data_IF_415807600682
#
_entry.id   IF_415807600682
#
_cell.length_a   1.000
_cell.length_b   1.000
_cell.length_c   1.000
_cell.angle_alpha   90.00
_cell.angle_beta   90.00
_cell.angle_gamma   90.00
#
_symmetry.space_group_name_H-M   'P 1'
#
loop_
_entity.id
_entity.type
_entity.pdbx_description
1 polymer ?
#
# COMPACT_ATOMS: atom_id res chain seq x y z
N UNK A 1 7.11 -0.62 18.80
CA UNK A 1 8.39 -1.72 18.76
C UNK A 1 8.22 -2.20 17.15
N UNK A 2 6.74 -3.33 17.19
CA UNK A 2 7.13 -4.05 15.95
C UNK A 2 6.81 -3.29 14.83
N UNK A 3 6.07 -2.19 14.69
CA UNK A 3 6.27 -1.45 12.87
C UNK A 3 7.69 -1.19 12.29
N UNK A 4 8.14 -0.34 13.69
CA UNK A 4 9.83 -0.32 12.99
C UNK A 4 10.92 -1.00 12.97
N UNK A 5 11.04 -2.33 13.10
CA UNK A 5 11.17 -3.49 12.64
C UNK A 5 11.08 -4.08 11.32
N UNK A 6 9.83 -3.75 11.13
CA UNK A 6 9.13 -4.04 9.96
C UNK A 6 9.31 -3.53 8.82
N UNK A 7 9.48 -2.15 8.74
CA UNK A 7 10.28 -1.31 7.71
C UNK A 7 11.49 -1.38 8.01
N UNK A 8 12.31 -2.13 8.82
CA UNK A 8 14.12 -2.28 8.63
C UNK A 8 14.13 -3.50 8.01
N UNK A 9 13.66 -4.61 8.32
CA UNK A 9 13.62 -5.90 7.93
C UNK A 9 12.85 -5.59 6.32
N UNK A 10 12.21 -5.06 5.78
CA UNK A 10 11.56 -4.67 4.07
C UNK A 10 12.68 -3.87 3.90
N UNK A 11 13.10 -2.91 4.12
CA UNK A 11 14.68 -2.13 3.72
C UNK A 11 15.67 -3.27 3.87
N UNK A 12 15.90 -4.33 4.55
CA UNK A 12 17.14 -4.86 4.70
C UNK A 12 16.52 -6.06 3.68
N UNK A 13 15.40 -6.68 3.25
CA UNK A 13 15.35 -7.92 2.27
C UNK A 13 15.02 -7.27 1.02
N UNK A 14 14.69 -5.73 0.73
CA UNK A 14 15.04 -5.32 -0.59
C UNK A 14 16.68 -5.01 -1.44
N UNK A 15 17.20 -4.91 0.21
CA UNK A 15 18.66 -4.65 0.10
C UNK A 15 19.95 -5.73 -0.37
N UNK A 16 18.92 -6.81 0.10
CA UNK A 16 19.78 -7.78 0.14
C UNK A 16 19.31 -8.99 -1.30
N UNK A 17 18.74 -8.77 -2.20
CA UNK A 17 18.16 -9.35 -3.01
C UNK A 17 19.19 -8.65 -4.44
N UNK A 18 20.33 -8.43 -4.27
CA UNK A 18 21.22 -7.20 -5.48
C UNK A 18 22.09 -8.67 -6.16
N UNK A 19 21.58 -8.72 -7.63
CA UNK A 19 22.80 -9.33 -8.57
C UNK A 19 23.59 -7.94 -8.20
N UNK A 20 25.00 -8.60 -8.49
CA UNK A 20 26.39 -7.34 -8.25
C UNK A 20 26.37 -6.63 -9.45
N UNK A 21 25.14 -6.13 -10.30
CA UNK A 21 25.00 -5.67 -11.89
C UNK A 21 24.15 -4.66 -11.62
N UNK A 22 24.18 -4.00 -10.68
CA UNK A 22 22.97 -2.66 -10.45
C UNK A 22 24.13 -1.59 -10.45
N UNK A 23 23.88 -0.54 -11.11
CA UNK A 23 24.41 0.70 -11.60
C UNK A 23 23.75 1.76 -10.70
N UNK A 24 22.67 1.71 -10.31
CA UNK A 24 21.47 3.03 -9.48
C UNK A 24 20.52 2.50 -9.02
N UNK A 25 20.43 2.57 -7.64
CA UNK A 25 19.22 2.42 -6.54
C UNK A 25 18.32 3.95 -6.33
N UNK A 26 16.76 3.76 -6.82
CA UNK A 26 16.35 4.74 -6.45
C UNK A 26 15.51 4.16 -5.78
N UNK A 27 15.10 4.74 -4.28
CA UNK A 27 14.19 4.68 -3.23
C UNK A 27 13.33 6.08 -3.15
N UNK A 28 11.71 5.81 -3.34
CA UNK A 28 10.92 6.85 -3.62
C UNK A 28 10.18 6.77 -2.38
N UNK A 29 9.31 7.90 -1.41
CA UNK A 29 8.04 8.21 -0.94
C UNK A 29 7.43 8.95 -0.88
N UNK A 30 6.31 8.18 -1.60
CA UNK A 30 5.21 8.83 -1.80
C UNK A 30 3.87 8.74 -1.16
N UNK A 31 2.80 9.86 -0.87
CA UNK A 31 1.75 10.03 -0.23
C UNK A 31 0.45 9.48 -1.43
N UNK A 32 -0.43 8.44 -0.49
CA UNK A 32 -1.13 7.55 -1.12
C UNK A 32 -2.22 7.88 -0.42
N UNK A 33 -3.86 7.92 -1.15
CA UNK A 33 -4.87 7.74 -1.08
C UNK A 33 -6.04 6.68 -1.95
N UNK A 34 -6.46 6.00 -1.14
CA UNK A 34 -7.78 5.21 -1.81
C UNK A 34 -8.71 5.87 -1.62
N UNK A 35 -10.09 5.89 -2.36
CA UNK A 35 -11.43 5.97 -2.37
C UNK A 35 -12.18 4.55 -2.45
N UNK A 36 -12.99 4.37 -1.69
CA UNK A 36 -13.72 3.40 -1.77
C UNK A 36 -14.97 3.38 -1.54
N UNK A 37 -15.64 2.94 -2.36
CA UNK A 37 -17.32 2.89 -2.46
C UNK A 37 -18.00 2.44 -0.69
N UNK A 38 -18.61 3.54 0.04
CA UNK A 38 -19.02 3.41 0.94
C UNK A 38 -18.00 3.31 2.42
N UNK A 39 -17.36 3.69 1.52
CA UNK A 39 -16.11 3.77 3.74
C UNK A 39 -15.75 5.23 2.73
N UNK A 40 -15.05 5.67 4.50
CA UNK A 40 -14.31 6.96 4.20
C UNK A 40 -12.76 6.56 3.38
N UNK A 41 -12.19 8.16 2.91
CA UNK A 41 -10.74 7.85 2.07
C UNK A 41 -10.01 6.92 3.26
N UNK A 42 -8.85 6.40 2.57
CA UNK A 42 -8.07 5.92 3.51
C UNK A 42 -7.01 6.82 2.65
N UNK A 43 -5.94 7.13 3.89
CA UNK A 43 -4.83 7.41 3.67
C UNK A 43 -3.12 7.19 4.22
N UNK A 44 -2.44 7.19 3.62
CA UNK A 44 -1.23 6.73 3.62
C UNK A 44 -0.25 6.45 3.05
N UNK A 45 0.69 5.66 2.87
CA UNK A 45 2.47 6.12 2.17
C UNK A 45 2.41 5.01 1.11
N UNK A 46 3.02 5.63 -0.11
CA UNK A 46 3.15 4.20 -0.72
C UNK A 46 5.07 4.43 -0.73
N UNK A 47 6.00 3.59 -0.77
CA UNK A 47 7.17 3.43 -0.78
C UNK A 47 7.48 2.49 -1.93
N UNK A 48 8.38 2.85 -2.48
CA UNK A 48 8.88 2.08 -4.11
C UNK A 48 10.42 2.31 -4.22
N UNK A 49 10.73 1.19 -4.52
CA UNK A 49 12.44 0.84 -5.01
C UNK A 49 12.50 0.48 -6.44
N UNK A 50 13.37 1.43 -7.21
CA UNK A 50 13.68 1.10 -8.31
C UNK A 50 15.07 0.53 -8.50
N UNK A 51 15.46 -0.85 -9.40
CA UNK A 51 16.65 -0.93 -9.50
C UNK A 51 17.06 -1.22 -10.93
N UNK A 52 18.12 -0.90 -11.16
CA UNK A 52 18.65 -0.04 -12.71
C UNK A 52 20.45 -1.04 -12.72
N UNK A 53 19.85 -1.39 -13.71
CA UNK A 53 21.24 -2.72 -13.98
C UNK A 53 22.01 -1.84 -15.43
N UNK A 54 21.63 -0.85 -16.02
CA UNK A 54 22.79 -0.04 -17.39
C UNK A 54 21.59 -0.52 -18.25
N UNK A 55 20.40 -0.60 -18.50
CA UNK A 55 19.65 -1.00 -19.41
C UNK A 55 18.42 0.10 -19.34
N UNK A 56 17.72 0.25 -20.34
CA UNK A 56 16.67 1.67 -20.63
C UNK A 56 15.43 0.33 -19.74
N UNK A 57 15.37 -0.92 -19.59
CA UNK A 57 14.66 -1.59 -18.84
C UNK A 57 15.19 -2.03 -16.99
N UNK A 58 14.39 -1.41 -16.07
CA UNK A 58 14.75 -1.78 -14.41
C UNK A 58 13.16 -2.23 -14.27
N UNK A 59 13.70 -2.71 -12.74
CA UNK A 59 12.77 -3.28 -12.09
C UNK A 59 11.96 -2.15 -10.61
N UNK A 60 11.13 -2.45 -10.90
CA UNK A 60 10.43 -1.24 -9.78
C UNK A 60 9.74 -2.31 -8.53
N UNK A 61 9.33 -2.33 -7.35
CA UNK A 61 8.80 -2.66 -6.31
C UNK A 61 7.99 -1.45 -5.44
N UNK A 62 6.96 -1.82 -5.11
CA UNK A 62 5.85 -0.68 -4.23
C UNK A 62 5.55 -1.17 -3.29
N UNK A 63 5.54 -0.76 -2.05
CA UNK A 63 4.74 -1.15 -0.89
C UNK A 63 3.65 0.09 -0.43
N UNK A 64 2.69 -0.37 -0.66
CA UNK A 64 1.74 0.96 -0.24
C UNK A 64 1.11 0.48 1.51
N UNK A 65 0.82 1.04 2.07
CA UNK A 65 0.16 0.78 3.32
C UNK A 65 -0.44 2.66 3.73
N UNK A 66 -1.89 1.86 3.49
CA UNK A 66 -2.99 2.73 3.93
C UNK A 66 -3.59 2.74 5.05
N UNK A 67 -4.21 3.07 5.99
CA UNK A 67 -5.38 3.54 6.98
C UNK A 67 -6.43 4.35 7.32
N UNK A 68 -7.17 3.99 7.75
CA UNK A 68 -8.80 5.33 7.56
C UNK A 68 -9.70 4.83 8.90
N UNK A 69 -9.95 5.18 9.69
CA UNK A 69 -10.83 5.23 10.97
C UNK A 69 -12.82 5.75 10.47
N UNK A 70 -13.17 5.28 10.80
CA UNK A 70 -14.28 5.90 10.74
C UNK A 70 -14.98 5.42 11.85
N UNK A 71 -15.70 6.81 12.53
CA UNK A 71 -16.64 7.04 13.63
C UNK A 71 -18.09 6.72 13.18
N UNK A 72 -18.94 5.86 13.76
CA UNK A 72 -20.20 5.90 13.61
C UNK A 72 -20.74 6.52 15.00
N UNK A 73 -22.41 7.68 14.31
CA UNK A 73 -22.55 8.28 15.38
C UNK A 73 -22.96 7.07 16.46
N UNK A 74 -22.98 5.96 16.65
CA UNK A 74 -23.28 4.99 17.99
C UNK A 74 -22.46 4.76 18.53
N UNK A 75 -20.95 5.25 18.14
CA UNK A 75 -20.01 4.85 19.03
C UNK A 75 -18.85 3.57 18.64
N UNK A 76 -19.68 3.30 17.47
CA UNK A 76 -19.05 2.08 17.21
C UNK A 76 -17.65 2.66 16.03
N UNK A 77 -16.53 2.37 16.50
CA UNK A 77 -15.17 2.24 15.51
C UNK A 77 -15.00 1.08 14.50
N UNK A 78 -14.96 1.84 13.39
CA UNK A 78 -14.40 0.51 12.45
C UNK A 78 -12.98 1.41 11.50
N UNK A 79 -11.68 0.27 12.11
CA UNK A 79 -10.52 0.37 11.52
C UNK A 79 -10.24 0.03 10.45
N UNK A 80 -9.93 0.38 9.21
CA UNK A 80 -9.82 -0.11 7.71
C UNK A 80 -8.19 0.03 7.72
N UNK A 81 -7.56 -1.26 7.39
CA UNK A 81 -6.37 -1.30 7.03
C UNK A 81 -5.60 -1.57 5.75
N UNK A 82 -5.24 -1.35 4.84
CA UNK A 82 -4.51 -1.66 3.14
C UNK A 82 -3.59 -1.94 3.68
N UNK A 83 -2.90 -3.25 2.64
CA UNK A 83 -1.57 -3.35 2.60
C UNK A 83 -1.13 -3.99 0.92
N UNK A 84 -0.25 -3.06 0.14
CA UNK A 84 -0.13 -4.19 -0.95
C UNK A 84 1.48 -3.81 -1.54
N UNK A 85 1.77 -4.99 -2.08
CA UNK A 85 3.29 -5.46 -2.89
C UNK A 85 2.91 -5.59 -3.74
N UNK A 86 3.24 -4.96 -4.60
CA UNK A 86 3.72 -4.77 -6.49
C UNK A 86 4.48 -4.97 -6.93
N UNK A 87 5.10 -5.51 -8.01
CA UNK A 87 6.82 -5.65 -8.44
C UNK A 87 6.07 -5.18 -10.06
N UNK A 88 7.15 -5.06 -11.16
CA UNK A 88 6.93 -4.88 -12.37
C UNK A 88 7.96 -4.05 -13.11
N UNK A 89 7.80 -4.10 -14.00
CA UNK A 89 8.86 -3.16 -14.70
C UNK A 89 8.60 -1.85 -15.36
N UNK A 90 9.73 -1.28 -15.42
CA UNK A 90 10.22 0.46 -15.34
C UNK A 90 10.96 0.38 -16.53
N UNK A 91 10.42 1.55 -17.66
CA UNK A 91 11.14 1.51 -19.00
C UNK A 91 11.34 2.83 -18.70
N UNK A 92 12.74 3.63 -19.66
CA UNK A 92 13.33 4.79 -19.74
C UNK A 92 12.45 5.18 -20.88
N UNK A 93 11.71 6.64 -21.39
CA UNK A 93 11.10 6.95 -22.15
C UNK A 93 11.88 7.44 -22.71
N UNK A 94 12.54 9.04 -22.10
CA UNK A 94 13.30 9.74 -22.57
C UNK A 94 14.23 9.76 -20.46
N UNK A 95 15.56 10.26 -21.22
CA UNK A 95 16.49 10.58 -19.97
C UNK A 95 15.79 11.48 -19.15
N UNK A 96 14.75 11.60 -18.65
CA UNK A 96 13.87 12.30 -17.59
C UNK A 96 12.89 12.02 -17.04
N UNK A 97 12.31 11.02 -17.80
CA UNK A 97 10.89 10.33 -17.89
C UNK A 97 10.85 9.15 -17.91
N UNK A 98 10.11 7.87 -17.42
CA UNK A 98 10.27 5.88 -16.55
C UNK A 98 8.58 6.20 -16.84
N UNK A 99 8.14 5.25 -17.88
CA UNK A 99 6.75 4.72 -17.59
C UNK A 99 7.14 3.35 -16.56
N UNK A 100 6.15 3.27 -15.86
CA UNK A 100 6.10 1.35 -15.19
C UNK A 100 4.98 1.18 -15.07
N UNK A 101 4.75 -0.34 -14.87
CA UNK A 101 3.89 -0.86 -14.77
C UNK A 101 3.53 -2.19 -13.93
N UNK A 102 2.45 -2.20 -12.71
CA UNK A 102 3.18 -2.93 -11.48
C UNK A 102 1.84 -4.04 -11.37
N UNK A 103 2.25 -5.41 -10.84
CA UNK A 103 1.20 -6.26 -10.37
C UNK A 103 1.57 -6.58 -9.31
N UNK A 104 0.37 -7.42 -8.53
CA UNK A 104 0.62 -7.60 -7.32
C UNK A 104 -0.26 -8.09 -6.46
N UNK A 105 -0.37 -8.08 -5.28
CA UNK A 105 -1.20 -8.83 -4.25
C UNK A 105 -1.43 -7.71 -3.30
N UNK A 106 -3.10 -7.50 -3.01
CA UNK A 106 -3.31 -6.47 -1.64
C UNK A 106 -3.88 -7.74 -0.71
N UNK A 107 -3.96 -6.96 0.68
CA UNK A 107 -4.36 -7.03 2.00
C UNK A 107 -4.97 -6.28 2.32
N UNK A 108 -6.24 -6.25 2.93
CA UNK A 108 -7.06 -5.44 3.30
C UNK A 108 -7.77 -6.34 4.94
N UNK A 109 -7.46 -5.27 6.04
CA UNK A 109 -7.99 -5.28 7.30
C UNK A 109 -9.27 -4.52 7.56
N UNK A 110 -10.38 -5.15 8.00
CA UNK A 110 -11.78 -4.86 8.30
C UNK A 110 -11.58 -5.17 10.14
N UNK A 111 -11.12 -4.00 11.05
CA UNK A 111 -11.52 -4.49 11.96
C UNK A 111 -13.01 -3.15 12.59
N UNK A 112 -13.66 -4.59 13.24
CA UNK A 112 -14.90 -3.36 13.65
C UNK A 112 -14.74 -3.82 15.29
N UNK A 113 -14.59 -2.39 15.81
CA UNK A 113 -14.89 -2.27 16.81
C UNK A 113 -16.31 -1.77 17.50
N UNK A 114 -16.94 -2.86 17.83
CA UNK A 114 -18.38 -2.00 18.41
C UNK A 114 -18.05 -1.64 20.12
N UNK A 115 -18.32 -0.44 20.32
CA UNK A 115 -18.88 0.46 21.16
C UNK A 115 -19.47 -0.64 22.24
N UNK A 116 -19.18 -0.71 23.58
CA UNK A 116 -19.68 -1.13 24.35
C UNK A 116 -20.67 -0.35 24.88
N UNK A 117 -22.14 -0.46 25.19
CA UNK A 117 -23.07 0.35 25.48
C UNK A 117 -22.98 -0.55 27.02
N UNK A 118 -22.77 -0.05 28.26
CA UNK A 118 -23.08 -0.26 29.38
C UNK A 118 -24.53 -0.23 29.43
N UNK A 119 -25.68 -0.56 29.23
CA UNK A 119 -27.18 -0.56 29.51
C UNK A 119 -27.47 -1.57 30.47
N UNK A 120 -27.04 -1.06 32.05
CA UNK A 120 -27.97 -2.27 33.34
C UNK A 120 -29.53 -2.00 33.06
N UNK A 121 -29.66 -2.85 32.94
CA UNK A 121 -31.14 -3.75 32.31
C UNK A 121 -31.55 -4.44 31.09
N UNK A 122 -31.68 -5.62 31.16
CA UNK A 122 -31.83 -6.22 29.94
C UNK A 122 -31.11 -7.29 29.14
N UNK A 123 -30.38 -7.87 29.64
CA UNK A 123 -30.71 -9.48 28.96
C UNK A 123 -29.63 -9.68 27.74
N UNK A 124 -29.33 -9.08 26.80
CA UNK A 124 -28.63 -9.38 25.42
C UNK A 124 -27.45 -8.24 24.65
N UNK A 125 -27.04 -8.26 25.57
CA UNK A 125 -25.69 -7.64 24.53
C UNK A 125 -24.53 -8.97 24.18
N UNK A 126 -25.13 -8.39 22.57
CA UNK A 126 -24.49 -9.18 21.69
C UNK A 126 -23.32 -8.03 20.63
N UNK A 127 -21.81 -7.22 21.23
CA UNK A 127 -21.36 -7.33 20.99
C UNK A 127 -20.80 -8.22 19.56
N UNK A 128 -20.84 -7.82 18.34
CA UNK A 128 -19.64 -9.33 17.27
C UNK A 128 -18.71 -8.56 16.99
N UNK A 129 -17.51 -8.88 17.50
CA UNK A 129 -15.95 -8.23 17.44
C UNK A 129 -15.94 -9.26 15.98
N UNK A 130 -16.21 -8.75 14.89
CA UNK A 130 -15.44 -9.49 13.31
C UNK A 130 -14.11 -8.36 12.74
N UNK A 131 -13.65 -9.87 12.63
CA UNK A 131 -12.24 -9.55 11.89
C UNK A 131 -12.42 -10.04 10.42
N UNK A 132 -12.23 -9.39 9.45
CA UNK A 132 -12.03 -10.03 7.86
C UNK A 132 -11.63 -9.64 7.55
N UNK A 133 -10.40 -10.11 6.70
CA UNK A 133 -9.46 -10.43 6.16
C UNK A 133 -9.54 -10.70 4.72
N UNK A 134 -9.19 -10.27 3.59
CA UNK A 134 -9.39 -10.71 2.52
C UNK A 134 -8.32 -9.81 1.43
N UNK A 135 -7.80 -11.03 1.04
CA UNK A 135 -6.49 -10.85 0.15
C UNK A 135 -6.97 -10.44 -1.34
N UNK A 136 -6.43 -9.94 -2.63
CA UNK A 136 -7.01 -9.67 -3.69
C UNK A 136 -5.69 -8.98 -4.71
N UNK A 137 -5.90 -9.26 -5.87
CA UNK A 137 -5.04 -9.28 -6.99
C UNK A 137 -5.35 -7.10 -7.28
N UNK A 138 -4.08 -6.88 -7.20
CA UNK A 138 -3.60 -5.71 -7.03
C UNK A 138 -2.18 -5.20 -8.76
N UNK A 139 -2.71 -4.01 -9.52
CA UNK A 139 -2.20 -3.72 -10.53
C UNK A 139 -1.89 -2.34 -10.28
N UNK A 140 -1.46 -1.52 -11.24
CA UNK A 140 -0.93 -0.68 -11.41
C UNK A 140 0.11 -0.27 -12.34
N UNK A 141 0.02 1.65 -12.42
CA UNK A 141 0.84 2.02 -13.47
C UNK A 141 0.95 3.50 -13.47
N UNK A 142 2.16 3.97 -13.67
CA UNK A 142 2.67 5.33 -13.37
C UNK A 142 3.86 5.93 -14.49
N UNK A 143 3.91 7.10 -13.51
CA UNK A 143 5.37 8.00 -14.44
C UNK A 143 6.33 8.32 -13.22
N UNK A 144 7.14 8.39 -13.51
CA UNK A 144 8.36 8.61 -12.75
C UNK A 144 9.02 10.30 -13.77
N UNK A 145 9.61 11.45 -13.35
CA UNK A 145 9.82 12.60 -13.91
C UNK A 145 11.61 12.97 -12.73
N UNK A 146 12.31 12.71 -13.42
CA UNK A 146 13.29 13.39 -13.15
C UNK A 146 14.39 13.89 -12.97
N UNK A 147 14.06 15.32 -13.31
CA UNK A 147 14.17 16.74 -13.80
C UNK A 147 15.72 16.68 -13.51
N UNK A 148 16.70 16.03 -12.60
CA UNK A 148 17.82 15.91 -11.91
C UNK A 148 18.07 14.79 -10.93
N UNK A 149 19.71 14.17 -11.21
CA UNK A 149 19.68 12.86 -10.27
C UNK A 149 19.52 12.77 -9.22
N UNK A 150 19.12 13.78 -8.27
CA UNK A 150 18.87 13.94 -6.80
C UNK A 150 17.06 13.94 -6.56
N UNK A 151 16.31 14.07 -7.69
CA UNK A 151 15.11 14.45 -7.66
C UNK A 151 14.18 13.59 -8.48
N UNK A 152 13.43 12.82 -8.14
CA UNK A 152 12.14 12.30 -8.15
C UNK A 152 10.91 12.34 -7.74
N UNK A 153 9.97 12.76 -8.89
CA UNK A 153 8.44 12.97 -8.68
C UNK A 153 8.25 12.02 -9.49
N UNK A 154 7.44 11.26 -8.91
CA UNK A 154 5.90 9.92 -9.10
C UNK A 154 5.06 10.44 -9.20
N UNK A 155 4.17 10.01 -10.07
CA UNK A 155 2.92 9.90 -10.39
C UNK A 155 1.77 8.51 -10.79
N UNK A 156 1.57 7.68 -10.02
CA UNK A 156 0.69 6.46 -10.61
C UNK A 156 -0.66 6.58 -9.52
N UNK A 157 -1.08 5.23 -10.40
CA UNK A 157 -2.88 4.65 -10.09
C UNK A 157 -2.42 3.47 -9.42
N UNK A 158 -2.86 2.88 -8.69
CA UNK A 158 -2.92 1.39 -8.28
C UNK A 158 -4.39 1.06 -7.91
N UNK A 159 -4.71 -0.05 -8.35
CA UNK A 159 -6.10 -0.96 -8.36
C UNK A 159 -6.49 -1.90 -7.99
N UNK A 160 -6.96 -2.36 -6.71
CA UNK A 160 -7.06 -4.01 -6.22
C UNK A 160 -8.58 -4.46 -6.65
N UNK A 161 -9.11 -5.22 -6.99
CA UNK A 161 -9.97 -6.23 -7.19
C UNK A 161 -10.37 -7.13 -6.11
N UNK A 162 -10.93 -6.48 -5.12
CA UNK A 162 -11.55 -7.07 -3.85
C UNK A 162 -12.60 -7.92 -4.10
N UNK A 163 -12.44 -9.21 -4.38
CA UNK A 163 -13.21 -10.41 -4.70
C UNK A 163 -13.83 -11.00 -3.49
N UNK A 164 -14.97 -10.29 -2.53
CA UNK A 164 -15.18 -10.68 -1.54
C UNK A 164 -16.41 -11.73 -2.21
N UNK A 165 -15.86 -13.14 -1.57
CA UNK A 165 -17.13 -14.63 -2.29
C UNK A 165 -18.28 -14.48 -1.55
N UNK A 166 -18.85 -14.29 -2.36
CA UNK A 166 -19.93 -14.07 -1.37
C UNK A 166 -21.04 -15.73 -1.39
#
# INVERSE_FOLDING_TARGET
MKKSALLGAIVVALSTLMPAQAERHTVIFDYARAQLDNFSDLDGINIKYRYEWGSALSLMNSFSALGGDNHSANGGKTELNYYAYSVGPAYYLNRYMVIYGLVGLSHSNVKNSAAWATEQNSGRARGSRGASSASAFAYGAGLLFTPRENIVLDVGYEGSQIDIGA
#
